data_IF_884740924660
#
_entry.id   IF_884740924660
#
_cell.length_a   1.000
_cell.length_b   1.000
_cell.length_c   1.000
_cell.angle_alpha   90.00
_cell.angle_beta   90.00
_cell.angle_gamma   90.00
#
_symmetry.space_group_name_H-M   'P 1'
#
loop_
_entity.id
_entity.type
_entity.pdbx_description
1 polymer ?
#
# COMPACT_ATOMS: atom_id res chain seq x y z
N UNK A 1 -8.77 -31.80 -19.52
CA UNK A 1 -8.68 -30.71 -18.24
C UNK A 1 -9.08 -29.18 -17.63
N UNK A 2 -10.05 -28.89 -17.37
CA UNK A 2 -10.60 -27.78 -16.95
C UNK A 2 -9.66 -26.80 -16.30
N UNK A 3 -9.12 -25.70 -17.30
CA UNK A 3 -7.50 -24.59 -17.09
C UNK A 3 -8.28 -24.39 -15.77
N UNK A 4 -9.40 -24.10 -15.03
CA UNK A 4 -9.81 -23.44 -14.30
C UNK A 4 -8.99 -24.06 -12.75
N UNK A 5 -9.71 -25.61 -12.73
CA UNK A 5 -9.13 -26.56 -11.74
C UNK A 5 -7.75 -26.62 -11.86
N UNK A 6 -6.67 -26.94 -12.94
CA UNK A 6 -5.11 -27.26 -12.61
C UNK A 6 -4.70 -25.78 -11.85
N UNK A 7 -5.30 -24.48 -11.91
CA UNK A 7 -4.54 -23.32 -11.94
C UNK A 7 -4.97 -22.30 -10.49
N UNK A 8 -6.14 -22.26 -10.09
CA UNK A 8 -7.25 -21.86 -8.99
C UNK A 8 -7.36 -23.35 -7.87
N UNK A 9 -7.03 -23.20 -7.00
CA UNK A 9 -7.43 -23.29 -5.29
C UNK A 9 -8.82 -23.80 -5.54
N UNK A 10 -9.68 -24.78 -4.94
CA UNK A 10 -11.07 -24.39 -4.38
C UNK A 10 -11.51 -23.19 -3.60
N UNK A 11 -12.40 -22.96 -3.92
CA UNK A 11 -12.60 -21.68 -3.19
C UNK A 11 -12.49 -22.16 -1.40
N UNK A 12 -12.29 -21.34 0.01
CA UNK A 12 -12.67 -21.58 1.08
C UNK A 12 -14.09 -22.45 1.38
N UNK A 13 -14.25 -23.27 1.52
CA UNK A 13 -15.35 -24.36 1.66
C UNK A 13 -16.08 -23.59 3.57
N UNK A 14 -15.57 -22.64 3.93
CA UNK A 14 -15.98 -22.41 5.27
C UNK A 14 -16.61 -21.20 4.74
N UNK A 15 -16.64 -20.58 3.76
CA UNK A 15 -17.73 -19.75 3.22
C UNK A 15 -18.92 -19.46 3.33
N UNK A 16 -19.48 -21.22 2.96
CA UNK A 16 -20.45 -21.73 2.64
C UNK A 16 -21.36 -22.12 4.07
N UNK A 17 -20.06 -22.83 5.05
CA UNK A 17 -20.80 -23.27 6.16
C UNK A 17 -20.95 -22.42 7.01
N UNK A 18 -19.98 -21.00 6.93
CA UNK A 18 -20.04 -19.91 7.94
C UNK A 18 -19.74 -18.39 7.24
N UNK A 19 -20.78 -18.31 6.48
CA UNK A 19 -21.27 -17.03 5.64
C UNK A 19 -20.57 -15.54 6.38
N UNK A 20 -19.99 -14.93 5.88
CA UNK A 20 -19.44 -13.50 5.88
C UNK A 20 -20.87 -12.61 5.49
N UNK A 21 -20.93 -11.59 7.34
CA UNK A 21 -21.97 -10.82 6.87
C UNK A 21 -22.04 -9.99 5.65
N UNK A 22 -22.89 -8.80 4.68
CA UNK A 22 -22.45 -7.91 3.85
C UNK A 22 -21.72 -7.13 4.84
N UNK A 23 -21.90 -6.69 5.60
CA UNK A 23 -20.82 -5.52 6.22
C UNK A 23 -20.52 -5.62 7.33
N UNK A 24 -19.49 -5.95 7.80
CA UNK A 24 -18.46 -5.70 9.20
C UNK A 24 -17.69 -4.54 9.26
N UNK A 25 -17.65 -4.47 11.08
CA UNK A 25 -16.60 -3.46 11.23
C UNK A 25 -15.76 -4.11 12.52
N UNK A 26 -14.67 -4.00 11.91
CA UNK A 26 -13.26 -4.24 13.02
C UNK A 26 -12.50 -3.27 13.63
N UNK A 27 -12.43 -3.15 15.13
CA UNK A 27 -11.92 -2.53 16.08
C UNK A 27 -10.23 -2.88 15.41
N UNK A 28 -9.77 -1.67 15.28
CA UNK A 28 -8.76 -1.43 14.52
C UNK A 28 -7.57 -0.69 15.62
N UNK A 29 -6.11 -1.39 15.49
CA UNK A 29 -4.91 -0.52 16.46
C UNK A 29 -4.23 0.08 15.57
N UNK A 30 -4.09 1.00 15.57
CA UNK A 30 -3.20 1.76 14.29
C UNK A 30 -1.76 2.32 15.07
N UNK A 31 -0.70 1.69 13.79
CA UNK A 31 0.84 1.97 14.57
C UNK A 31 1.57 2.86 13.26
N UNK A 32 2.55 3.64 13.22
CA UNK A 32 3.05 4.51 12.95
C UNK A 32 2.93 6.22 13.03
N UNK A 33 3.40 6.85 12.56
CA UNK A 33 2.94 8.40 12.88
C UNK A 33 1.68 8.56 12.59
N UNK A 34 1.36 8.67 11.51
CA UNK A 34 0.09 8.69 11.14
C UNK A 34 -1.32 8.16 12.13
N UNK A 35 -1.25 7.62 13.11
CA UNK A 35 -1.68 7.19 14.42
C UNK A 35 -2.12 8.28 15.32
N UNK A 36 -0.93 9.08 15.09
CA UNK A 36 -1.86 10.53 16.20
C UNK A 36 -3.18 11.10 15.92
N UNK A 37 -3.61 11.00 16.82
CA UNK A 37 -5.03 12.19 16.36
C UNK A 37 -4.76 13.40 16.02
N UNK A 38 -3.61 14.34 15.95
CA UNK A 38 -3.37 15.52 15.92
C UNK A 38 -3.04 15.47 14.02
N UNK A 39 -2.68 14.02 13.38
CA UNK A 39 -2.62 14.31 12.40
C UNK A 39 -3.53 15.00 11.29
N UNK A 40 -5.00 15.08 11.74
CA UNK A 40 -6.24 15.75 11.28
C UNK A 40 -5.73 17.28 10.71
N UNK A 41 -4.50 17.93 11.68
CA UNK A 41 -4.42 18.89 11.80
C UNK A 41 -3.32 19.46 11.04
N UNK A 42 -1.99 18.57 11.29
CA UNK A 42 -0.36 18.33 11.09
C UNK A 42 0.05 18.57 9.93
N UNK A 43 -1.24 17.62 8.71
CA UNK A 43 -1.09 17.12 7.68
C UNK A 43 -1.31 18.32 6.34
N UNK A 44 -0.14 18.58 5.74
CA UNK A 44 -0.07 19.88 4.89
C UNK A 44 -0.55 19.01 3.45
N UNK A 45 -0.94 20.12 2.96
CA UNK A 45 -1.48 20.09 1.40
C UNK A 45 -0.01 19.44 0.48
N UNK A 46 -0.40 18.88 -0.70
CA UNK A 46 0.78 18.69 -1.59
C UNK A 46 1.33 20.48 -2.08
N UNK A 47 0.33 21.07 -2.22
CA UNK A 47 0.87 22.23 -2.41
C UNK A 47 1.60 23.27 -1.43
N UNK A 48 1.19 23.38 -0.03
CA UNK A 48 1.83 23.36 0.64
C UNK A 48 3.37 23.11 1.02
N UNK A 49 3.46 21.60 0.67
CA UNK A 49 5.00 21.25 0.69
C UNK A 49 5.93 21.56 -0.33
N UNK A 50 4.72 21.75 -1.39
CA UNK A 50 5.20 22.58 -2.53
C UNK A 50 6.25 23.77 -2.50
N UNK A 51 5.23 24.71 -1.65
CA UNK A 51 5.78 26.12 -1.29
C UNK A 51 6.77 25.57 -0.52
N UNK A 52 7.70 25.13 0.25
CA UNK A 52 8.51 25.30 1.28
C UNK A 52 9.83 24.32 0.43
N UNK A 53 9.57 23.64 -0.73
CA UNK A 53 10.81 22.83 -1.07
C UNK A 53 11.48 23.83 -2.09
N UNK A 54 13.23 23.28 -2.08
CA UNK A 54 14.33 24.18 -2.00
C UNK A 54 14.76 23.32 -2.89
N UNK A 55 15.27 24.09 -3.73
CA UNK A 55 16.14 22.93 -4.96
C UNK A 55 17.14 21.95 -3.93
N UNK A 56 17.88 22.68 -3.00
CA UNK A 56 18.87 21.21 -2.30
C UNK A 56 18.50 20.30 -1.59
N UNK A 57 16.94 20.16 -1.62
CA UNK A 57 16.11 19.05 -1.25
C UNK A 57 16.16 17.80 -2.01
N UNK A 58 16.36 17.66 -3.22
CA UNK A 58 16.54 17.19 -4.36
C UNK A 58 17.80 16.09 -4.76
N UNK A 59 19.00 17.01 -4.64
CA UNK A 59 20.10 16.13 -4.84
C UNK A 59 21.21 17.53 -4.13
N UNK A 60 22.62 16.90 -3.76
CA UNK A 60 23.77 17.55 -3.78
C UNK A 60 24.33 18.43 -4.80
N UNK A 61 23.93 18.57 -5.58
CA UNK A 61 24.25 19.20 -6.67
C UNK A 61 23.21 20.00 -7.36
N UNK A 62 22.20 20.45 -6.93
CA UNK A 62 21.27 20.83 -7.54
C UNK A 62 21.08 22.09 -8.90
N UNK A 63 22.44 22.48 -8.99
CA UNK A 63 23.08 23.45 -10.10
C UNK A 63 23.56 22.73 -11.50
N UNK A 64 24.24 21.70 -11.24
CA UNK A 64 24.39 20.31 -12.39
C UNK A 64 23.58 19.90 -12.76
N UNK A 65 22.43 19.03 -11.59
CA UNK A 65 21.89 18.68 -12.09
C UNK A 65 20.41 19.73 -13.20
N UNK A 66 20.04 20.49 -12.41
CA UNK A 66 19.06 21.95 -13.52
C UNK A 66 20.21 21.50 -14.74
N UNK A 67 21.28 21.79 -15.14
CA UNK A 67 22.11 21.86 -16.30
C UNK A 67 22.06 20.88 -16.98
N UNK A 68 21.90 19.84 -16.71
CA UNK A 68 21.95 18.74 -17.43
C UNK A 68 20.38 18.51 -17.98
N UNK A 69 19.99 18.75 -17.31
CA UNK A 69 17.88 18.80 -17.32
C UNK A 69 17.78 19.44 -18.88
N UNK A 70 18.15 20.83 -18.72
CA UNK A 70 18.07 22.20 -19.38
C UNK A 70 19.07 21.44 -20.97
N UNK A 71 20.09 20.94 -20.74
CA UNK A 71 20.28 20.43 -22.39
C UNK A 71 19.49 19.54 -22.89
N UNK A 72 19.33 18.25 -21.66
CA UNK A 72 18.63 17.13 -22.06
C UNK A 72 17.52 17.19 -22.27
N UNK A 73 16.62 18.31 -21.85
CA UNK A 73 14.92 18.55 -22.21
C UNK A 73 14.38 18.32 -23.48
N UNK A 74 15.60 19.25 -24.35
CA UNK A 74 14.79 18.83 -26.08
C UNK A 74 14.90 17.25 -26.48
N UNK A 75 15.43 16.44 -25.80
CA UNK A 75 15.27 14.97 -26.21
C UNK A 75 13.95 13.89 -25.34
N UNK A 76 13.57 14.77 -24.38
CA UNK A 76 12.41 14.55 -23.99
C UNK A 76 10.83 14.71 -24.07
N UNK A 77 10.57 14.16 -24.56
CA UNK A 77 8.82 14.52 -25.86
C UNK A 77 8.24 14.71 -24.67
N UNK A 78 7.98 14.12 -23.57
CA UNK A 78 6.77 14.25 -22.63
C UNK A 78 7.10 15.38 -21.78
N UNK A 79 8.49 16.43 -21.26
CA UNK A 79 8.66 17.15 -20.73
C UNK A 79 7.53 18.36 -21.14
N UNK A 80 6.95 19.10 -20.33
CA UNK A 80 6.02 20.44 -21.14
C UNK A 80 6.74 21.47 -21.63
N UNK A 81 6.27 22.36 -21.93
CA UNK A 81 7.32 23.42 -23.09
C UNK A 81 7.84 24.67 -22.10
N UNK A 82 7.04 24.49 -20.92
CA UNK A 82 7.39 25.99 -20.00
C UNK A 82 7.34 25.52 -18.77
N UNK A 83 7.90 24.07 -18.22
CA UNK A 83 8.47 23.04 -17.09
C UNK A 83 9.79 23.73 -17.12
N UNK A 84 9.93 23.89 -16.00
CA UNK A 84 11.38 23.95 -15.48
C UNK A 84 12.30 22.92 -14.74
N UNK A 85 13.18 22.58 -14.23
CA UNK A 85 13.87 21.33 -13.88
C UNK A 85 12.72 20.87 -12.53
N UNK A 86 13.21 21.96 -11.56
CA UNK A 86 12.06 21.57 -9.96
C UNK A 86 10.95 21.21 -10.61
N UNK A 87 9.68 22.15 -11.70
CA UNK A 87 8.97 21.46 -11.67
C UNK A 87 8.72 20.19 -12.29
N UNK A 88 9.43 19.42 -13.59
CA UNK A 88 9.86 18.16 -13.97
C UNK A 88 9.86 17.38 -13.00
N UNK A 89 10.98 17.45 -11.78
CA UNK A 89 11.71 16.65 -11.02
C UNK A 89 10.23 16.69 -9.65
N UNK A 90 9.38 17.71 -9.64
CA UNK A 90 8.76 17.45 -8.89
C UNK A 90 7.11 16.67 -9.66
N UNK A 91 6.98 16.92 -10.64
CA UNK A 91 6.50 15.89 -11.11
C UNK A 91 6.61 14.29 -11.02
N UNK A 92 7.81 14.44 -11.29
CA UNK A 92 8.24 12.96 -11.44
C UNK A 92 8.56 12.08 -10.08
N UNK A 93 8.37 13.01 -9.32
CA UNK A 93 8.90 12.56 -7.97
C UNK A 93 7.80 11.46 -7.46
N UNK A 94 8.07 10.57 -7.05
CA UNK A 94 7.00 9.17 -6.38
C UNK A 94 6.55 9.47 -5.11
N UNK A 95 7.19 9.65 -4.02
CA UNK A 95 6.64 10.14 -3.13
C UNK A 95 5.40 11.11 -2.93
N UNK A 96 5.84 12.37 -3.94
CA UNK A 96 4.79 13.40 -4.53
C UNK A 96 3.73 12.45 -4.67
N UNK A 97 3.94 11.96 -5.92
CA UNK A 97 2.60 10.96 -6.55
C UNK A 97 1.72 10.52 -5.79
N UNK A 98 2.43 9.28 -4.80
CA UNK A 98 1.72 8.96 -3.44
C UNK A 98 0.89 9.98 -2.70
N UNK A 99 1.79 10.89 -2.11
CA UNK A 99 0.70 12.34 -1.65
C UNK A 99 -0.35 12.90 -2.05
N UNK A 100 -0.29 13.10 -3.75
CA UNK A 100 -1.15 13.84 -4.82
C UNK A 100 -2.34 12.62 -4.32
N UNK A 101 -1.98 11.42 -4.57
CA UNK A 101 -3.25 10.06 -4.98
C UNK A 101 -4.06 10.22 -3.38
N UNK A 102 -3.24 10.42 -2.10
CA UNK A 102 -4.02 10.35 -1.10
C UNK A 102 -4.67 11.62 -1.39
N UNK A 103 -4.34 12.85 -1.55
CA UNK A 103 -5.30 14.17 -1.26
C UNK A 103 -6.06 14.18 -2.44
N UNK A 104 -6.05 13.80 -3.64
CA UNK A 104 -7.11 13.36 -4.42
C UNK A 104 -7.97 12.09 -4.19
N UNK A 105 -7.72 11.15 -3.37
CA UNK A 105 -8.70 10.52 -2.66
C UNK A 105 -9.69 10.97 -1.72
N UNK A 106 -8.91 11.84 -0.65
CA UNK A 106 -9.75 12.41 0.02
C UNK A 106 -10.87 14.11 -0.72
N UNK A 107 -10.06 14.01 -1.73
CA UNK A 107 -11.52 15.38 -2.07
C UNK A 107 -12.27 14.89 -2.80
N UNK A 108 -12.40 13.13 -3.63
CA UNK A 108 -13.57 12.93 -4.20
C UNK A 108 -14.03 12.31 -2.99
N UNK A 109 -13.62 11.97 -2.09
CA UNK A 109 -14.81 11.26 -0.62
C UNK A 109 -15.65 12.29 0.45
N UNK A 110 -14.90 13.35 -0.21
CA UNK A 110 -15.34 14.74 0.55
C UNK A 110 -16.89 15.08 -0.48
N UNK A 111 -17.86 14.53 -0.17
CA UNK A 111 -18.94 15.19 -1.00
C UNK A 111 -19.51 16.69 -1.07
N UNK A 112 -20.16 17.17 -1.87
CA UNK A 112 -20.61 18.62 -1.90
C UNK A 112 -20.97 19.22 -0.46
N UNK A 113 -21.34 18.71 0.32
CA UNK A 113 -21.97 19.21 1.80
C UNK A 113 -20.67 19.03 2.36
N UNK A 114 -19.55 19.08 2.35
CA UNK A 114 -18.57 18.71 3.51
C UNK A 114 -18.58 17.90 4.75
N UNK A 115 -18.21 16.61 4.30
CA UNK A 115 -18.38 15.79 5.33
C UNK A 115 -17.04 15.95 6.00
N UNK A 116 -16.95 16.40 7.26
CA UNK A 116 -15.63 16.60 8.27
C UNK A 116 -15.18 15.59 8.57
N UNK A 117 -13.86 15.37 8.58
CA UNK A 117 -12.50 14.98 8.60
C UNK A 117 -12.22 13.54 7.76
N UNK A 118 -12.07 13.91 6.58
CA UNK A 118 -11.74 12.92 5.50
C UNK A 118 -10.01 12.26 6.18
N UNK A 119 -9.60 11.00 6.47
CA UNK A 119 -8.72 10.62 6.57
C UNK A 119 -7.49 11.22 5.98
N UNK A 120 -6.11 12.16 6.28
CA UNK A 120 -5.52 12.23 5.76
C UNK A 120 -4.08 11.19 5.47
N UNK A 121 -4.22 10.45 6.04
CA UNK A 121 -3.34 9.01 6.26
C UNK A 121 -3.28 8.09 5.06
N UNK A 122 -2.61 7.24 5.20
CA UNK A 122 -1.82 6.42 4.15
C UNK A 122 -1.32 5.29 4.72
N UNK A 123 -1.61 3.78 4.09
CA UNK A 123 -0.95 2.73 4.58
C UNK A 123 -2.06 1.78 4.34
N UNK A 124 -1.62 1.06 5.22
CA UNK A 124 -3.22 -0.75 4.86
C UNK A 124 -3.51 -1.03 6.20
N UNK A 125 -4.43 -2.13 5.69
CA UNK A 125 -4.83 -2.73 6.89
C UNK A 125 -3.78 -4.42 7.08
N UNK A 126 -3.89 -4.89 8.07
CA UNK A 126 -3.39 -6.40 8.27
C UNK A 126 -4.06 -7.20 9.18
N UNK A 127 -4.41 -7.99 9.10
CA UNK A 127 -5.45 -9.05 8.96
C UNK A 127 -4.44 -10.23 10.23
N UNK A 128 -4.62 -10.29 11.19
CA UNK A 128 -3.85 -11.13 11.74
C UNK A 128 -4.46 -12.60 11.78
N UNK A 129 -4.30 -13.68 11.53
CA UNK A 129 -4.88 -14.84 11.37
C UNK A 129 -4.21 -15.72 12.71
N UNK A 130 -2.91 -15.65 12.74
CA UNK A 130 -2.30 -16.33 14.26
C UNK A 130 -2.84 -15.56 15.21
N UNK A 131 -3.09 -16.64 16.22
CA UNK A 131 -3.54 -16.28 17.56
C UNK A 131 -2.84 -16.98 18.67
N UNK A 132 -1.90 -17.41 18.35
CA UNK A 132 -0.62 -18.10 19.41
C UNK A 132 -0.10 -17.26 20.20
N UNK A 133 -0.03 -17.34 21.59
CA UNK A 133 0.64 -17.38 22.77
C UNK A 133 1.88 -16.13 21.96
N UNK A 134 2.65 -16.87 20.67
CA UNK A 134 3.94 -16.77 20.41
C UNK A 134 3.50 -15.29 19.22
N UNK A 135 2.97 -15.51 18.69
CA UNK A 135 2.03 -14.71 17.39
C UNK A 135 2.19 -13.48 18.12
N UNK A 136 1.06 -13.54 19.06
CA UNK A 136 0.35 -12.37 20.38
C UNK A 136 1.65 -11.48 20.57
N UNK A 137 2.62 -12.29 21.45
CA UNK A 137 3.83 -11.90 21.98
C UNK A 137 5.04 -10.67 21.30
N UNK A 138 4.75 -11.48 19.66
CA UNK A 138 5.62 -11.20 18.80
C UNK A 138 4.65 -9.76 18.04
N UNK A 139 3.59 -9.48 17.57
CA UNK A 139 2.84 -9.48 16.47
C UNK A 139 3.36 -7.75 16.59
N UNK A 140 3.68 -6.83 17.71
CA UNK A 140 3.53 -5.24 17.77
C UNK A 140 5.49 -5.11 17.07
N UNK A 141 6.55 -6.05 17.09
CA UNK A 141 7.40 -6.04 17.02
C UNK A 141 7.44 -6.09 15.79
N UNK A 142 6.51 -6.79 14.71
CA UNK A 142 6.71 -7.28 13.43
C UNK A 142 6.12 -6.26 12.68
N UNK A 143 4.72 -5.53 13.22
CA UNK A 143 3.96 -4.69 12.52
C UNK A 143 5.07 -3.40 13.03
N UNK A 144 5.73 -2.86 14.31
CA UNK A 144 7.08 -2.09 14.34
C UNK A 144 8.11 -1.93 13.05
N UNK A 145 8.09 -3.20 13.02
CA UNK A 145 9.81 -3.42 11.96
C UNK A 145 9.12 -2.54 10.57
N UNK A 146 7.53 -3.14 10.01
CA UNK A 146 7.08 -2.89 8.43
C UNK A 146 6.88 -1.58 8.83
N UNK A 147 6.72 -0.70 9.89
CA UNK A 147 6.80 0.86 10.27
C UNK A 147 7.78 1.19 9.99
N UNK A 148 8.99 0.72 10.29
CA UNK A 148 10.49 1.27 10.41
C UNK A 148 10.89 1.10 8.98
N UNK A 149 10.62 -0.04 8.39
CA UNK A 149 10.79 -0.30 6.44
C UNK A 149 10.45 0.87 5.50
N UNK A 150 9.03 0.74 6.02
CA UNK A 150 8.21 1.77 4.82
C UNK A 150 8.90 3.54 5.01
N UNK A 151 9.16 3.58 6.40
CA UNK A 151 9.71 5.19 6.68
C UNK A 151 11.15 5.08 6.22
N UNK A 152 12.11 4.29 6.64
CA UNK A 152 12.90 3.97 5.83
C UNK A 152 13.30 4.30 4.17
N UNK A 153 12.61 3.65 3.58
CA UNK A 153 12.11 3.12 1.89
C UNK A 153 12.12 4.88 1.72
N UNK A 154 10.50 5.30 2.55
CA UNK A 154 10.42 6.44 2.09
C UNK A 154 11.54 7.82 1.93
N UNK A 155 12.41 7.83 2.87
CA UNK A 155 13.40 8.77 3.08
C UNK A 155 15.00 7.95 1.92
N UNK A 156 14.60 7.27 1.59
CA UNK A 156 15.46 6.59 -0.13
C UNK A 156 14.91 7.48 -1.24
N UNK A 157 13.51 7.40 -1.34
CA UNK A 157 12.29 7.52 -2.46
C UNK A 157 12.59 9.11 -2.82
N UNK A 158 13.09 9.61 -2.03
CA UNK A 158 11.95 11.52 -2.36
C UNK A 158 12.90 12.57 -1.30
N UNK A 159 12.88 13.62 -1.81
CA UNK A 159 13.26 14.55 -1.47
C UNK A 159 12.94 15.17 0.41
N UNK A 160 13.68 15.18 1.36
CA UNK A 160 13.18 14.99 2.85
C UNK A 160 11.91 15.38 2.91
N UNK A 161 11.38 16.54 2.56
CA UNK A 161 10.36 17.24 2.72
C UNK A 161 8.97 16.76 1.64
N UNK A 162 8.88 15.64 1.02
CA UNK A 162 7.56 15.11 0.89
C UNK A 162 7.84 13.42 1.43
N UNK A 163 8.88 12.94 1.49
CA UNK A 163 9.12 11.73 2.53
C UNK A 163 8.96 12.07 4.19
N UNK A 164 8.94 12.99 4.10
CA UNK A 164 8.59 14.00 6.19
C UNK A 164 7.67 13.89 6.04
N UNK A 165 6.58 14.47 4.90
CA UNK A 165 5.08 14.79 5.01
C UNK A 165 4.41 13.51 4.92
N UNK A 166 4.62 12.49 3.78
CA UNK A 166 4.37 11.02 4.00
C UNK A 166 4.61 9.86 5.04
N UNK A 167 5.77 9.88 5.74
CA UNK A 167 5.71 9.24 6.59
C UNK A 167 5.26 10.12 7.74
N UNK A 168 5.13 10.87 7.67
CA UNK A 168 3.90 11.93 8.86
C UNK A 168 2.81 11.21 8.56
N UNK A 169 2.08 10.85 7.89
CA UNK A 169 0.76 10.31 7.24
C UNK A 169 0.73 8.79 7.36
N UNK A 170 1.74 7.92 7.16
CA UNK A 170 2.13 6.61 7.14
C UNK A 170 1.33 5.93 8.15
N UNK A 171 0.34 5.09 8.33
CA UNK A 171 -0.30 4.23 9.18
C UNK A 171 -1.07 2.93 9.10
N UNK A 172 -0.63 1.86 9.65
CA UNK A 172 -0.99 0.74 9.57
C UNK A 172 -2.26 0.35 10.27
N UNK A 173 -3.63 -0.54 9.74
CA UNK A 173 -4.80 -0.63 10.88
C UNK A 173 -4.43 -2.06 11.03
N UNK A 174 -4.15 -2.39 12.56
CA UNK A 174 -4.43 -3.52 12.30
C UNK A 174 -5.59 -4.56 12.90
N UNK A 175 -5.77 -5.36 12.45
CA UNK A 175 -7.00 -6.03 12.67
C UNK A 175 -6.90 -7.52 13.54
N UNK A 176 -7.20 -7.41 14.84
CA UNK A 176 -7.18 -8.63 15.75
C UNK A 176 -8.80 -8.76 16.05
N UNK A 177 -9.42 -10.15 15.13
CA UNK A 177 -10.45 -10.59 15.78
C UNK A 177 -10.33 -12.87 15.19
N UNK A 178 -10.23 -12.72 16.48
CA UNK A 178 -10.02 -14.28 17.08
C UNK A 178 -11.22 -15.05 16.04
N UNK A 179 -12.75 -14.99 16.34
CA UNK A 179 -13.58 -15.32 15.96
C UNK A 179 -13.59 -15.90 14.72
N UNK A 180 -13.40 -13.84 13.88
CA UNK A 180 -13.71 -14.44 12.55
C UNK A 180 -12.80 -15.18 11.96
N UNK A 181 -11.29 -14.60 11.87
CA UNK A 181 -10.26 -14.74 11.41
C UNK A 181 -9.28 -15.81 12.03
N UNK A 182 -9.00 -16.27 12.81
CA UNK A 182 -8.32 -17.67 13.56
C UNK A 182 -8.24 -18.62 12.58
N UNK A 183 -6.86 -18.83 12.11
CA UNK A 183 -6.78 -19.49 10.65
C UNK A 183 -7.36 -19.38 9.60
N UNK A 184 -7.63 -18.11 9.54
CA UNK A 184 -8.27 -17.89 8.14
C UNK A 184 -7.39 -17.87 6.97
N UNK A 185 -8.55 -18.62 5.98
CA UNK A 185 -7.79 -18.70 4.34
C UNK A 185 -7.73 -17.25 3.74
N UNK A 186 -6.82 -16.79 3.03
CA UNK A 186 -6.74 -15.98 2.34
C UNK A 186 -7.69 -15.34 1.77
N UNK A 187 -9.10 -16.55 1.21
CA UNK A 187 -10.56 -16.29 0.64
C UNK A 187 -11.30 -15.57 1.60
N UNK A 188 -11.22 -16.44 3.00
CA UNK A 188 -12.10 -15.36 3.93
C UNK A 188 -11.34 -14.73 4.57
N UNK A 189 -10.05 -14.27 4.52
CA UNK A 189 -9.60 -12.76 4.65
C UNK A 189 -10.34 -11.65 3.79
N UNK A 190 -10.07 -11.83 2.41
CA UNK A 190 -10.60 -11.30 1.39
C UNK A 190 -11.69 -11.22 1.62
N UNK A 191 -13.09 -11.81 1.85
CA UNK A 191 -14.11 -11.88 2.18
C UNK A 191 -14.59 -10.86 3.32
N UNK A 192 -13.84 -11.01 4.52
CA UNK A 192 -13.92 -10.48 5.53
C UNK A 192 -13.19 -8.55 5.30
N UNK A 193 -12.69 -8.51 4.78
CA UNK A 193 -12.39 -7.36 3.70
C UNK A 193 -12.71 -6.52 3.13
N UNK A 194 -13.27 -7.23 2.45
CA UNK A 194 -14.81 -6.80 1.49
C UNK A 194 -15.85 -6.39 2.09
N UNK A 195 -15.80 -7.14 3.33
CA UNK A 195 -17.41 -6.72 4.17
C UNK A 195 -16.95 -5.71 4.79
N UNK A 196 -15.49 -5.34 5.31
CA UNK A 196 -15.18 -3.94 6.43
C UNK A 196 -15.39 -3.11 5.10
N UNK A 197 -14.71 -3.03 3.52
CA UNK A 197 -15.06 -1.67 3.33
C UNK A 197 -16.85 -1.22 2.31
N UNK A 198 -17.43 -2.39 2.70
CA UNK A 198 -18.44 -2.22 2.57
C UNK A 198 -19.32 -1.74 3.80
N UNK A 199 -18.58 -2.05 4.92
CA UNK A 199 -19.45 -1.39 6.09
C UNK A 199 -18.61 -0.01 6.30
N UNK A 200 -17.55 0.26 5.73
CA UNK A 200 -17.61 2.09 5.62
C UNK A 200 -17.71 2.51 4.42
N UNK A 201 -18.55 2.07 3.83
CA UNK A 201 -18.98 2.78 2.43
C UNK A 201 -18.04 2.97 1.24
N UNK A 202 -16.88 2.29 1.55
CA UNK A 202 -15.53 2.25 0.41
C UNK A 202 -15.83 1.65 -0.86
N UNK A 203 -16.54 0.46 -0.34
CA UNK A 203 -17.37 -0.64 -1.60
C UNK A 203 -18.51 -0.56 -1.58
N UNK A 204 -19.22 -0.44 -3.31
CA UNK A 204 -20.11 -0.15 -3.55
C UNK A 204 -21.20 -1.95 -2.99
N UNK A 205 -22.70 -2.22 -3.72
CA UNK A 205 -23.15 -3.20 -3.60
C UNK A 205 -22.56 -3.83 -4.93
N UNK A 206 -21.67 -3.57 -5.84
CA UNK A 206 -21.72 -4.34 -7.15
C UNK A 206 -19.95 -4.12 -6.76
N UNK A 207 -19.13 -5.38 -7.08
CA UNK A 207 -17.70 -6.04 -6.80
C UNK A 207 -17.16 -4.76 -8.46
N UNK A 208 -17.65 -4.46 -9.59
CA UNK A 208 -17.46 -4.00 -10.59
C UNK A 208 -17.22 -2.45 -10.35
N UNK A 209 -17.50 -1.94 -9.13
CA UNK A 209 -18.00 -0.97 -9.03
C UNK A 209 -16.14 -0.05 -9.00
N UNK A 210 -15.18 0.39 -9.82
CA UNK A 210 -13.99 1.10 -10.37
C UNK A 210 -13.97 2.22 -9.13
N UNK A 211 -14.66 2.30 -7.90
CA UNK A 211 -14.84 3.51 -7.00
C UNK A 211 -13.78 3.24 -5.93
N UNK A 212 -13.45 2.34 -6.02
CA UNK A 212 -12.48 2.15 -4.63
C UNK A 212 -11.20 3.22 -5.19
N UNK A 213 -10.97 4.37 -5.25
CA UNK A 213 -10.17 5.00 -5.31
C UNK A 213 -8.89 4.56 -4.72
N UNK A 214 -7.78 5.06 -5.06
CA UNK A 214 -6.22 5.15 -4.28
C UNK A 214 -6.38 5.53 -2.91
N UNK A 215 -6.21 4.52 -2.03
CA UNK A 215 -6.49 4.17 -0.87
C UNK A 215 -5.92 3.25 0.01
N UNK A 216 -6.05 2.44 1.28
CA UNK A 216 -5.55 1.97 2.50
C UNK A 216 -6.68 0.98 2.35
N UNK A 217 -7.51 1.04 0.36
CA UNK A 217 -8.60 -0.20 0.09
C UNK A 217 -8.03 -0.56 -0.77
N UNK A 218 -6.86 -0.44 -1.08
CA UNK A 218 -6.26 -1.38 -2.34
C UNK A 218 -5.87 -2.56 -2.11
N UNK A 219 -5.45 -2.75 -1.25
CA UNK A 219 -4.81 -4.16 -0.60
C UNK A 219 -4.89 -4.47 0.65
N UNK A 220 -4.72 -5.47 1.59
CA UNK A 220 -4.82 -5.65 2.97
C UNK A 220 -3.19 -6.72 2.73
N UNK A 221 -2.55 -6.91 4.06
CA UNK A 221 -1.67 -7.44 4.65
C UNK A 221 -2.03 -8.74 5.27
N UNK A 222 -1.72 -9.62 5.06
CA UNK A 222 -1.64 -10.85 5.82
C UNK A 222 -0.94 -11.33 6.86
N UNK A 223 -0.63 -11.23 8.30
CA UNK A 223 -0.45 -11.84 9.23
C UNK A 223 -0.54 -13.16 9.96
N UNK A 224 0.16 -14.24 9.37
CA UNK A 224 0.14 -15.18 9.76
C UNK A 224 1.08 -15.49 10.70
N UNK A 225 1.63 -16.66 11.52
CA UNK A 225 2.33 -16.94 12.21
C UNK A 225 3.69 -16.77 12.02
N UNK A 226 4.20 -17.15 10.60
CA UNK A 226 5.48 -17.24 10.08
C UNK A 226 6.03 -16.03 9.62
N UNK A 227 5.02 -14.84 9.21
CA UNK A 227 4.82 -13.53 9.19
C UNK A 227 5.45 -12.92 10.13
N UNK A 228 4.72 -12.88 10.87
CA UNK A 228 4.86 -12.14 12.49
C UNK A 228 6.45 -12.86 12.82
N UNK A 229 6.65 -14.08 12.89
CA UNK A 229 7.78 -14.44 13.04
C UNK A 229 9.23 -13.94 12.57
N UNK A 230 9.43 -13.80 11.39
CA UNK A 230 10.12 -13.18 10.36
C UNK A 230 10.16 -12.10 10.84
N UNK A 231 9.13 -11.05 10.56
CA UNK A 231 9.29 -9.52 10.52
C UNK A 231 9.72 -8.87 12.13
N UNK A 232 9.27 -10.16 13.00
CA UNK A 232 9.66 -9.52 14.64
C UNK A 232 11.39 -9.96 14.72
N UNK A 233 11.84 -10.43 14.12
CA UNK A 233 13.63 -10.99 13.68
C UNK A 233 14.44 -9.53 13.14
N UNK A 234 13.97 -8.86 12.57
CA UNK A 234 14.26 -8.03 11.53
C UNK A 234 15.21 -6.86 12.50
N UNK A 235 16.60 -6.62 12.19
CA UNK A 235 17.65 -5.79 13.00
C UNK A 235 18.08 -5.31 12.23
N UNK A 236 17.58 -3.52 12.09
CA UNK A 236 18.07 -2.32 11.37
C UNK A 236 19.29 -2.30 11.37
N UNK A 237 20.61 -2.05 10.52
CA UNK A 237 21.84 -1.03 10.87
C UNK A 237 21.09 0.67 11.08
N UNK A 238 22.37 1.22 11.01
CA UNK A 238 22.55 2.44 10.80
C UNK A 238 21.90 3.08 9.28
N UNK A 239 22.87 2.32 8.26
CA UNK A 239 22.68 2.94 6.94
C UNK A 239 21.15 2.17 5.67
N UNK A 240 20.62 2.87 5.72
CA UNK A 240 19.02 2.56 5.28
C UNK A 240 19.25 2.08 4.13
N UNK A 241 20.41 2.39 3.16
CA UNK A 241 20.66 2.10 2.24
C UNK A 241 21.37 0.10 1.92
N UNK A 242 21.39 0.17 2.91
CA UNK A 242 21.57 -2.07 3.23
C UNK A 242 20.48 -2.23 3.59
N UNK A 243 19.15 -1.91 3.45
CA UNK A 243 17.96 -2.85 4.03
C UNK A 243 17.40 -3.43 2.66
N UNK A 244 17.62 -3.08 1.58
CA UNK A 244 17.28 -3.61 0.08
C UNK A 244 17.92 -4.93 0.08
N UNK A 245 19.42 -4.80 0.83
CA UNK A 245 20.13 -6.06 0.54
C UNK A 245 19.95 -7.03 1.67
N UNK A 246 19.81 -6.20 3.11
CA UNK A 246 19.78 -7.11 4.31
C UNK A 246 18.26 -7.98 3.54
N UNK A 247 17.01 -7.39 3.85
CA UNK A 247 15.94 -7.65 4.15
C UNK A 247 15.19 -8.11 2.12
N UNK A 248 15.49 -8.41 1.63
CA UNK A 248 15.20 -8.07 -0.21
C UNK A 248 14.78 -9.82 -0.11
N UNK A 249 14.81 -10.50 0.43
CA UNK A 249 14.67 -12.17 0.91
C UNK A 249 13.15 -12.12 1.63
N UNK A 250 12.39 -11.10 2.31
CA UNK A 250 11.52 -10.69 3.22
C UNK A 250 10.35 -10.28 2.29
N UNK A 251 9.14 -10.99 2.85
CA UNK A 251 7.82 -10.86 1.99
C UNK A 251 6.62 -11.02 2.85
N UNK A 252 5.74 -10.22 2.44
CA UNK A 252 4.07 -10.24 2.88
C UNK A 252 3.69 -10.24 2.06
N UNK A 253 2.65 -11.54 2.44
CA UNK A 253 1.39 -11.77 1.41
C UNK A 253 0.01 -10.65 1.33
N UNK A 254 0.07 -10.45 0.55
CA UNK A 254 -1.17 -9.10 -0.19
C UNK A 254 -1.95 -9.68 -0.51
N UNK A 255 -3.36 -9.41 -0.05
CA UNK A 255 -4.65 -10.02 -0.48
C UNK A 255 -5.38 -8.41 -1.55
N UNK A 256 -5.62 -8.72 -2.87
CA UNK A 256 -6.61 -7.92 -3.57
C UNK A 256 -8.11 -8.27 -2.94
N UNK A 257 -8.57 -7.51 -2.73
CA UNK A 257 -9.95 -7.43 -2.31
C UNK A 257 -11.21 -7.27 -3.76
N UNK A 258 -10.62 -6.55 -4.57
CA UNK A 258 -11.13 -6.49 -6.58
C UNK A 258 -10.92 -7.96 -7.13
N UNK A 259 -10.22 -8.30 -6.79
CA UNK A 259 -10.26 -10.34 -7.19
C UNK A 259 -11.33 -10.92 -7.20
N UNK A 260 -11.59 -11.54 -8.45
CA UNK A 260 -12.76 -12.61 -8.25
C UNK A 260 -12.59 -13.79 -9.07
N UNK A 261 -13.12 -14.90 -8.36
CA UNK A 261 -12.50 -16.40 -9.01
C UNK A 261 -13.06 -16.06 -10.41
N UNK A 262 -12.50 -16.02 -11.51
CA UNK A 262 -12.77 -15.78 -12.83
C UNK A 262 -13.04 -16.96 -13.45
N UNK A 263 -14.15 -17.11 -14.40
CA UNK A 263 -15.05 -17.83 -15.05
C UNK A 263 -13.73 -18.47 -16.29
N UNK A 264 -12.84 -17.41 -16.75
CA UNK A 264 -11.80 -17.50 -17.49
C UNK A 264 -10.39 -16.94 -16.86
N UNK A 265 -9.44 -16.88 -17.18
CA UNK A 265 -8.38 -16.31 -16.76
C UNK A 265 -8.28 -15.21 -17.61
N UNK A 266 -7.90 -13.80 -16.61
CA UNK A 266 -7.74 -12.36 -16.83
C UNK A 266 -6.12 -12.53 -18.08
N UNK A 267 -6.80 -12.24 -19.46
CA UNK A 267 -5.83 -12.95 -20.62
C UNK A 267 -4.27 -11.63 -20.36
N UNK A 268 -4.16 -10.52 -19.66
CA UNK A 268 -3.13 -9.79 -19.27
C UNK A 268 -2.50 -10.00 -17.89
N UNK A 269 -3.06 -11.37 -17.23
CA UNK A 269 -2.06 -11.29 -15.75
C UNK A 269 -2.03 -12.94 -15.81
N UNK A 270 -1.62 -13.55 -16.74
CA UNK A 270 -0.78 -14.84 -17.18
C UNK A 270 0.74 -14.37 -17.19
N UNK A 271 1.33 -15.03 -16.47
CA UNK A 271 3.15 -14.71 -16.18
C UNK A 271 3.91 -16.17 -16.40
N UNK A 272 4.31 -16.87 -17.12
CA UNK A 272 5.02 -17.93 -17.13
C UNK A 272 3.93 -18.76 -17.44
N UNK A 273 2.70 -18.17 -18.05
CA UNK A 273 1.63 -19.80 -17.61
C UNK A 273 0.97 -19.73 -16.86
N UNK A 274 0.95 -18.96 -15.52
CA UNK A 274 0.43 -19.14 -14.13
C UNK A 274 -0.33 -17.67 -14.28
N UNK A 275 -1.77 -17.85 -14.14
CA UNK A 275 -3.04 -16.52 -13.83
C UNK A 275 -2.74 -15.98 -12.56
N UNK A 276 -2.79 -14.68 -12.39
CA UNK A 276 -3.19 -14.20 -11.02
C UNK A 276 -4.24 -14.40 -10.19
N UNK A 277 -3.76 -15.15 -9.08
CA UNK A 277 -5.10 -15.52 -8.19
C UNK A 277 -5.54 -14.67 -6.95
N UNK A 278 -5.41 -13.70 -7.05
CA UNK A 278 -6.13 -12.34 -6.27
C UNK A 278 -5.11 -12.28 -4.59
N UNK A 279 -3.87 -12.71 -5.02
CA UNK A 279 -3.09 -12.58 -3.72
C UNK A 279 -1.63 -12.62 -4.52
N UNK A 280 -0.48 -11.78 -4.14
CA UNK A 280 1.02 -11.77 -4.29
C UNK A 280 1.75 -11.34 -2.99
N UNK A 281 3.07 -12.00 -3.37
CA UNK A 281 4.04 -11.42 -2.26
C UNK A 281 4.68 -10.20 -2.51
N UNK A 282 5.23 -9.33 -1.90
CA UNK A 282 5.36 -7.97 -1.96
C UNK A 282 6.35 -8.08 -1.14
N UNK A 283 7.72 -7.80 -1.76
CA UNK A 283 9.10 -7.50 -0.51
C UNK A 283 8.56 -6.24 0.42
N UNK A 284 9.25 -6.58 1.93
CA UNK A 284 8.65 -5.33 2.86
C UNK A 284 9.60 -4.81 2.91
N UNK A 285 10.38 -4.00 1.94
CA UNK A 285 11.04 -2.61 1.76
C UNK A 285 10.07 -1.74 0.27
N UNK A 286 9.25 -2.50 -0.31
CA UNK A 286 8.64 -2.03 -1.59
C UNK A 286 7.12 -1.53 -1.09
N UNK A 287 6.71 -1.84 0.15
CA UNK A 287 5.63 -0.96 0.52
C UNK A 287 5.26 0.15 0.10
N UNK A 288 5.80 1.26 0.12
CA UNK A 288 5.20 3.04 -0.45
C UNK A 288 5.72 2.65 -1.61
N UNK A 289 6.67 1.68 -2.38
CA UNK A 289 6.08 1.56 -4.11
C UNK A 289 5.42 1.36 -4.25
N UNK A 290 4.68 0.34 -3.71
CA UNK A 290 3.37 -1.11 -4.00
C UNK A 290 2.33 0.72 -3.92
N UNK A 291 2.45 1.22 -3.19
CA UNK A 291 0.91 2.05 -2.45
C UNK A 291 1.03 3.17 -3.77
N UNK A 292 1.87 3.79 -4.10
CA UNK A 292 2.13 4.75 -5.20
C UNK A 292 1.76 4.21 -6.38
N UNK A 293 2.31 3.02 -6.78
CA UNK A 293 2.19 1.94 -8.56
C UNK A 293 0.74 1.87 -8.37
N UNK A 294 -0.17 1.01 -7.64
CA UNK A 294 -1.32 0.20 -7.53
C UNK A 294 -3.03 1.16 -8.24
N UNK A 295 -2.52 2.30 -8.24
CA UNK A 295 -3.95 3.39 -8.51
C UNK A 295 -5.25 3.06 -8.02
N UNK A 296 -5.00 1.69 -7.23
CA UNK A 296 -6.07 1.05 -6.73
C UNK A 296 -6.60 -0.38 -7.15
N UNK A 297 -5.52 -0.78 -8.36
CA UNK A 297 -5.40 -2.40 -8.99
C UNK A 297 -4.41 -3.14 -9.14
N UNK A 298 -4.51 -3.87 -7.84
CA UNK A 298 -3.29 -4.64 -7.70
C UNK A 298 -3.01 -5.59 -8.63
N UNK A 299 -3.72 -6.12 -9.43
CA UNK A 299 -3.75 -6.73 -10.45
C UNK A 299 -2.79 -5.80 -12.41
N UNK A 300 -2.80 -4.55 -12.09
CA UNK A 300 -1.31 -4.33 -12.85
C UNK A 300 -0.05 -4.35 -12.25
N UNK A 301 -0.04 -4.65 -11.60
CA UNK A 301 1.66 -4.77 -11.08
C UNK A 301 2.11 -6.27 -10.79
N UNK A 302 1.07 -6.90 -11.29
CA UNK A 302 1.41 -8.50 -11.00
C UNK A 302 2.40 -9.11 -11.77
N UNK A 303 3.59 -10.01 -11.40
CA UNK A 303 3.78 -10.38 -10.67
C UNK A 303 4.72 -9.27 -9.50
N UNK A 304 4.22 -9.00 -8.34
CA UNK A 304 4.75 -7.79 -7.33
C UNK A 304 6.14 -8.00 -7.14
N UNK A 305 6.89 -9.28 -7.01
CA UNK A 305 8.17 -9.78 -7.09
C UNK A 305 9.59 -9.24 -7.99
N UNK A 306 8.31 -9.19 -9.45
CA UNK A 306 9.52 -9.27 -10.49
C UNK A 306 9.39 -7.97 -10.97
N UNK A 307 8.22 -7.41 -10.65
CA UNK A 307 8.07 -5.45 -11.02
C UNK A 307 8.74 -4.89 -9.72
N UNK A 308 9.06 -5.24 -8.52
CA UNK A 308 9.61 -4.07 -7.51
C UNK A 308 10.88 -4.49 -7.72
N UNK A 309 11.69 -5.46 -7.86
CA UNK A 309 13.47 -5.84 -8.03
C UNK A 309 13.79 -5.03 -9.09
#
# INVERSE_FOLDING_TARGET
MDFLSEHFQPRDPSLETRPIPHKRFFDTCAFGPGADPAIQKTARSVSDVDLNIRPSDYSNNPEFDSQVFERERQFMPWVRDEEDWLSFRKRTDDVRKLLSAVQTYRNNMSGPLGSEITDPTWGYYIFVTSYTDTAHQKLEAAVEALVQLTLRSLRRMSPSLYSEEASKRFKLDVIQNREALENASEDRVREEFRAQLRGLGMLGGDIMFRGIGSGRSSACILFDEDTIRELSKLSFSLDAEEDDLQFGDVYTRMIDPKWDYPTQPYPNTIEGGVPYRGADDCPVTCLAELYRRMDGDLMEDYPMADVMT
#
